data_IF_143482083829
#
_entry.id   IF_143482083829
#
_cell.length_a   1.000
_cell.length_b   1.000
_cell.length_c   1.000
_cell.angle_alpha   90.00
_cell.angle_beta   90.00
_cell.angle_gamma   90.00
#
_symmetry.space_group_name_H-M   'P 1'
#
loop_
_entity.id
_entity.type
_entity.pdbx_description
1 polymer ?
#
# COMPACT_ATOMS: atom_id res chain seq x y z
N UNK A 1 -2.78 -32.17 -10.85
CA UNK A 1 -2.37 -31.07 -9.69
C UNK A 1 -2.38 -30.01 -9.68
N UNK A 2 -2.99 -29.17 -8.80
CA UNK A 2 -2.61 -27.61 -8.66
C UNK A 2 -2.29 -27.35 -7.19
N UNK A 3 -1.31 -26.45 -7.11
CA UNK A 3 -1.11 -26.12 -5.56
C UNK A 3 -1.52 -24.13 -5.69
N UNK A 4 -2.22 -24.10 -5.01
CA UNK A 4 -2.50 -22.37 -4.50
C UNK A 4 -2.10 -21.54 -3.66
N UNK A 5 -0.89 -20.92 -3.55
CA UNK A 5 -0.43 -20.33 -3.17
C UNK A 5 -0.85 -18.86 -2.61
N UNK A 6 -0.93 -18.54 -1.72
CA UNK A 6 -2.04 -17.04 -0.91
C UNK A 6 -0.95 -16.09 -0.09
N UNK A 7 -0.38 -14.96 -0.19
CA UNK A 7 -0.60 -13.95 0.64
C UNK A 7 -1.38 -13.97 0.93
N UNK A 8 -1.07 -13.41 2.64
CA UNK A 8 -2.25 -13.16 3.84
C UNK A 8 -2.55 -11.76 3.78
N UNK A 9 -1.58 -10.76 4.30
CA UNK A 9 -1.78 -8.97 4.29
C UNK A 9 -2.36 -8.26 3.45
N UNK A 10 -2.87 -7.95 2.78
CA UNK A 10 -2.88 -7.59 1.78
C UNK A 10 -4.01 -7.79 0.46
N UNK A 11 -3.38 -9.35 0.33
CA UNK A 11 -4.33 -9.77 -0.76
C UNK A 11 -5.61 -10.86 0.19
N UNK A 12 -5.44 -11.88 0.83
CA UNK A 12 -6.19 -12.44 1.79
C UNK A 12 -7.35 -11.36 2.62
N UNK A 13 -6.53 -10.86 3.31
CA UNK A 13 -6.86 -9.62 4.20
C UNK A 13 -7.10 -8.15 3.85
N UNK A 14 -8.02 -7.50 4.45
CA UNK A 14 -8.08 -5.90 3.62
C UNK A 14 -6.84 -4.90 4.95
N UNK A 15 -6.48 -5.70 5.77
CA UNK A 15 -5.89 -4.99 6.44
C UNK A 15 -4.04 -5.73 6.92
N UNK A 16 -3.22 -4.70 7.44
CA UNK A 16 -1.67 -5.39 8.18
C UNK A 16 -2.07 -5.95 9.24
N UNK A 17 -2.56 -7.16 9.41
CA UNK A 17 -2.47 -8.20 10.65
C UNK A 17 -1.70 -7.95 11.30
N UNK A 18 -0.23 -7.62 11.37
CA UNK A 18 0.85 -7.24 12.37
C UNK A 18 0.15 -5.90 13.18
N UNK A 19 -0.21 -4.48 12.99
CA UNK A 19 -0.60 -3.91 13.49
C UNK A 19 -2.09 -3.98 13.70
N UNK A 20 -2.78 -4.55 13.16
CA UNK A 20 -4.08 -5.16 14.00
C UNK A 20 -4.26 -6.13 14.92
N UNK A 21 -3.49 -7.18 15.09
CA UNK A 21 -3.48 -7.68 16.39
C UNK A 21 -2.56 -7.07 17.05
N UNK A 22 -1.78 -6.22 17.32
CA UNK A 22 -0.75 -5.76 18.26
C UNK A 22 -1.97 -4.80 19.24
N UNK A 23 -3.08 -3.61 18.54
CA UNK A 23 -3.90 -3.16 18.79
C UNK A 23 -4.81 -3.98 19.32
N UNK A 24 -5.36 -4.81 18.68
CA UNK A 24 -6.35 -5.96 19.53
C UNK A 24 -6.12 -6.32 20.63
N UNK A 25 -4.69 -6.67 20.98
CA UNK A 25 -4.21 -7.22 22.54
C UNK A 25 -3.34 -6.11 23.26
N UNK A 26 -3.16 -5.20 22.74
CA UNK A 26 -2.51 -4.15 24.07
C UNK A 26 -3.49 -2.55 24.02
N UNK A 27 -4.29 -2.94 23.08
CA UNK A 27 -5.01 -1.03 22.49
C UNK A 27 -4.38 -0.48 21.96
N UNK A 28 -4.99 0.36 21.79
CA UNK A 28 -4.80 1.49 20.60
C UNK A 28 -4.00 2.26 21.20
N UNK A 29 -4.08 2.95 22.71
CA UNK A 29 -2.98 3.64 23.26
C UNK A 29 -1.50 3.44 23.48
N UNK A 30 -1.15 1.78 23.80
CA UNK A 30 0.02 1.46 23.75
C UNK A 30 0.51 0.65 22.22
N UNK A 31 -0.18 0.86 21.95
CA UNK A 31 0.26 0.65 20.00
C UNK A 31 0.60 1.70 19.55
N UNK A 32 -0.04 3.20 19.71
CA UNK A 32 0.52 3.92 19.12
C UNK A 32 1.33 4.40 19.78
N UNK A 33 1.93 4.59 21.08
CA UNK A 33 3.24 4.91 21.67
C UNK A 33 3.93 3.80 21.45
N UNK A 34 3.97 2.74 21.15
CA UNK A 34 5.30 1.98 20.79
C UNK A 34 5.13 2.12 19.25
N UNK A 35 4.33 2.52 18.62
CA UNK A 35 5.19 2.52 16.75
C UNK A 35 5.40 3.90 16.66
N UNK A 36 4.89 4.98 17.42
CA UNK A 36 5.81 6.53 18.00
C UNK A 36 6.94 6.54 18.20
N UNK A 37 7.52 5.29 19.14
CA UNK A 37 8.68 4.67 19.87
C UNK A 37 9.61 4.25 18.35
N UNK A 38 9.02 3.80 17.82
CA UNK A 38 10.14 2.93 16.49
C UNK A 38 9.83 3.78 14.96
N UNK A 39 9.28 4.78 15.44
CA UNK A 39 8.87 5.44 14.07
C UNK A 39 10.35 5.51 12.93
N UNK A 40 11.44 6.07 14.16
CA UNK A 40 12.56 6.47 13.35
C UNK A 40 13.35 5.01 12.56
N UNK A 41 13.01 3.50 13.08
CA UNK A 41 13.53 2.49 12.36
C UNK A 41 12.81 2.28 11.97
N UNK A 42 11.21 2.25 11.23
CA UNK A 42 10.22 1.76 10.46
C UNK A 42 10.51 2.85 9.74
N UNK A 43 10.75 4.31 9.51
CA UNK A 43 11.14 5.10 8.41
C UNK A 43 12.77 4.84 7.67
N UNK A 44 13.33 4.37 8.51
CA UNK A 44 14.34 3.64 7.83
C UNK A 44 14.37 2.30 7.27
N UNK A 45 13.54 2.19 7.96
CA UNK A 45 13.00 0.32 6.82
C UNK A 45 12.51 0.45 5.39
N UNK A 46 11.52 1.98 5.74
CA UNK A 46 10.94 2.22 4.60
C UNK A 46 11.62 2.48 3.70
N UNK A 47 12.45 3.17 4.03
CA UNK A 47 13.48 4.19 2.89
C UNK A 47 15.01 2.84 2.34
N UNK A 48 14.53 1.58 3.06
CA UNK A 48 15.43 0.71 2.70
C UNK A 48 16.72 0.67 3.29
N UNK A 49 16.72 1.54 4.40
CA UNK A 49 17.78 1.81 5.09
C UNK A 49 18.24 0.56 6.25
N UNK A 50 17.29 0.07 6.39
CA UNK A 50 17.45 -0.93 7.76
C UNK A 50 16.15 -2.03 7.20
N UNK A 51 17.05 -3.14 7.89
CA UNK A 51 16.24 -4.71 7.45
C UNK A 51 14.92 -4.41 7.91
N UNK A 52 13.57 -4.81 7.38
CA UNK A 52 11.62 -5.18 7.44
C UNK A 52 11.75 -6.42 8.50
N UNK A 53 12.16 -7.44 8.67
CA UNK A 53 12.15 -7.87 9.38
C UNK A 53 13.13 -8.08 10.82
N UNK A 54 14.14 -7.29 10.97
CA UNK A 54 14.57 -7.11 12.15
C UNK A 54 13.73 -5.75 12.79
N UNK A 55 13.24 -4.36 11.99
CA UNK A 55 12.54 -3.52 12.10
C UNK A 55 10.96 -4.22 12.92
N UNK A 56 10.34 -5.12 12.57
CA UNK A 56 9.38 -5.54 12.67
C UNK A 56 9.70 -6.90 14.46
N UNK A 57 10.75 -7.19 14.16
CA UNK A 57 11.28 -8.11 15.42
C UNK A 57 11.42 -7.22 16.68
N UNK A 58 11.77 -6.07 16.34
CA UNK A 58 12.33 -5.47 17.85
C UNK A 58 10.72 -4.59 18.22
N UNK A 59 9.81 -4.04 16.92
CA UNK A 59 8.11 -3.80 17.82
C UNK A 59 7.86 -4.84 17.96
N UNK A 60 7.64 -6.17 17.87
CA UNK A 60 6.72 -6.96 18.11
C UNK A 60 7.43 -7.86 19.85
N UNK A 61 9.19 -7.73 19.78
CA UNK A 61 9.69 -8.01 21.24
C UNK A 61 9.22 -6.94 22.15
N UNK A 62 8.49 -5.69 21.76
CA UNK A 62 8.52 -4.73 22.89
C UNK A 62 7.23 -4.81 22.82
N UNK A 63 6.20 -5.41 22.54
CA UNK A 63 4.60 -5.67 22.97
C UNK A 63 4.25 -7.33 23.65
N UNK A 64 5.16 -8.33 22.82
CA UNK A 64 5.40 -9.63 23.56
C UNK A 64 5.94 -10.45 23.95
N UNK A 65 7.24 -9.55 24.14
CA UNK A 65 8.52 -10.38 24.73
C UNK A 65 8.07 -10.87 26.66
N UNK A 66 8.62 -12.15 27.22
CA UNK A 66 7.59 -12.67 28.22
C UNK A 66 6.20 -12.50 28.55
N UNK A 67 5.46 -12.72 27.36
CA UNK A 67 4.70 -13.08 27.41
C UNK A 67 4.59 -14.67 27.49
N UNK A 68 3.83 -15.48 28.10
CA UNK A 68 3.36 -17.06 27.61
C UNK A 68 2.80 -17.26 26.57
N UNK A 69 3.42 -18.68 26.18
CA UNK A 69 3.00 -19.19 24.58
C UNK A 69 1.29 -19.08 24.64
N UNK A 70 1.02 -19.73 25.73
CA UNK A 70 -0.43 -20.57 25.63
C UNK A 70 -1.32 -19.35 26.08
N UNK A 71 -0.79 -17.40 26.66
CA UNK A 71 -1.45 -16.64 26.43
C UNK A 71 -1.94 -16.09 25.51
N UNK A 72 -0.66 -16.17 24.49
CA UNK A 72 -0.74 -15.60 23.22
C UNK A 72 -1.72 -16.09 21.56
N UNK A 73 -1.47 -17.37 22.38
CA UNK A 73 -2.23 -18.57 21.35
C UNK A 73 -3.64 -18.24 21.74
N UNK A 74 -4.18 -17.81 22.70
CA UNK A 74 -5.39 -17.53 22.84
C UNK A 74 -5.68 -16.67 22.61
N UNK A 75 -4.79 -15.63 22.89
CA UNK A 75 -4.92 -14.26 21.90
C UNK A 75 -5.18 -14.22 20.30
N UNK A 76 -4.78 -15.07 19.60
CA UNK A 76 -4.54 -15.42 18.10
C UNK A 76 -5.69 -16.15 17.73
N UNK A 77 -6.12 -17.24 18.90
CA UNK A 77 -7.50 -17.83 18.63
C UNK A 77 -8.52 -16.57 18.50
N UNK A 78 -8.89 -15.84 19.98
CA UNK A 78 -9.71 -14.89 20.25
C UNK A 78 -9.46 -13.63 18.88
N UNK A 79 -8.52 -13.05 18.53
CA UNK A 79 -7.95 -12.67 17.35
C UNK A 79 -8.68 -12.91 15.84
N UNK A 80 -8.86 -14.08 15.45
CA UNK A 80 -9.20 -14.78 14.20
C UNK A 80 -11.08 -14.83 13.87
N UNK A 81 -11.15 -14.97 15.46
CA UNK A 81 -12.88 -15.69 15.68
C UNK A 81 -13.59 -14.30 15.19
N UNK A 82 -13.12 -12.90 16.09
CA UNK A 82 -13.39 -12.12 16.50
C UNK A 82 -12.70 -11.19 15.28
N UNK A 83 -12.01 -11.09 14.16
CA UNK A 83 -11.53 -10.34 13.07
C UNK A 83 -11.93 -10.83 12.01
N UNK A 84 -12.95 -12.40 11.72
CA UNK A 84 -12.49 -13.04 10.50
C UNK A 84 -13.27 -12.07 9.10
N UNK A 85 -13.97 -11.21 9.50
CA UNK A 85 -14.54 -10.03 8.46
C UNK A 85 -13.42 -8.92 7.59
N UNK A 86 -12.38 -8.96 8.34
CA UNK A 86 -10.92 -9.01 7.53
C UNK A 86 -11.12 -9.25 6.42
N UNK A 87 -11.08 -11.10 5.93
CA UNK A 87 -10.75 -11.96 4.91
C UNK A 87 -11.91 -10.96 4.27
N UNK A 88 -11.29 -10.99 2.51
CA UNK A 88 -12.11 -11.31 1.29
C UNK A 88 -13.06 -12.30 1.12
N UNK A 89 -14.27 -11.90 1.09
CA UNK A 89 -15.05 -13.60 0.78
C UNK A 89 -14.64 -13.61 -0.62
N UNK A 90 -14.11 -12.71 -1.42
CA UNK A 90 -13.71 -13.72 -2.75
C UNK A 90 -12.16 -14.42 -2.54
N UNK A 91 -11.34 -14.56 -1.86
CA UNK A 91 -10.34 -15.39 -1.53
C UNK A 91 -10.84 -16.56 -0.48
N UNK A 92 -11.87 -16.47 -0.07
CA UNK A 92 -12.01 -17.81 1.00
C UNK A 92 -12.92 -18.80 0.32
N UNK A 93 -13.63 -17.98 -0.93
CA UNK A 93 -14.30 -18.55 -2.09
C UNK A 93 -13.59 -19.10 -3.16
N UNK A 94 -12.48 -18.43 -3.45
CA UNK A 94 -11.06 -19.80 -3.97
C UNK A 94 -10.44 -20.62 -3.41
N UNK A 95 -10.46 -20.32 -2.18
CA UNK A 95 -9.72 -21.61 -1.29
C UNK A 95 -10.88 -22.54 -0.88
N UNK A 96 -12.19 -22.40 -0.97
CA UNK A 96 -12.70 -23.48 -0.97
C UNK A 96 -13.11 -24.32 -2.12
N UNK A 97 -13.45 -23.59 -3.39
CA UNK A 97 -13.32 -24.17 -4.49
C UNK A 97 -11.83 -25.11 -4.83
N UNK A 98 -10.64 -24.83 -4.59
CA UNK A 98 -9.68 -25.10 -4.94
C UNK A 98 -9.41 -26.76 -4.14
N UNK A 99 -10.05 -26.21 -3.02
CA UNK A 99 -10.15 -27.49 -1.46
C UNK A 99 -10.94 -28.52 -2.12
N UNK A 100 -12.11 -28.02 -2.65
CA UNK A 100 -13.61 -29.19 -3.43
C UNK A 100 -12.81 -29.75 -4.72
N UNK A 101 -12.03 -29.46 -5.35
CA UNK A 101 -11.74 -29.67 -6.50
C UNK A 101 -10.14 -30.55 -5.87
N UNK A 102 -9.95 -30.89 -4.91
CA UNK A 102 -8.62 -31.48 -4.64
C UNK A 102 -7.39 -31.15 -4.66
N UNK A 103 -7.41 -30.08 -4.81
CA UNK A 103 -5.71 -29.04 -4.86
C UNK A 103 -5.51 -29.25 -3.97
N UNK A 104 -4.25 -28.36 -3.63
CA UNK A 104 -3.22 -27.88 -2.42
C UNK A 104 -3.99 -26.77 -2.24
N UNK A 105 -3.98 -26.15 -0.62
CA UNK A 105 -3.59 -24.72 -0.67
C UNK A 105 -2.91 -24.13 0.62
N UNK A 106 -1.94 -23.58 0.52
CA UNK A 106 -0.92 -23.29 1.01
C UNK A 106 -0.99 -21.57 0.91
N UNK A 107 -0.64 -20.98 2.51
CA UNK A 107 -1.23 -19.76 2.95
C UNK A 107 0.38 -19.20 3.58
N UNK A 108 1.35 -18.17 2.13
CA UNK A 108 2.72 -17.64 2.65
C UNK A 108 2.26 -16.84 2.98
N UNK A 109 2.87 -16.24 4.16
CA UNK A 109 2.93 -14.50 4.53
C UNK A 109 4.06 -14.29 5.45
N UNK A 110 4.20 -12.95 5.61
CA UNK A 110 5.49 -12.38 6.56
C UNK A 110 5.10 -12.01 8.29
N UNK A 111 3.86 -12.33 8.03
CA UNK A 111 2.97 -12.29 9.56
C UNK A 111 2.98 -13.55 9.89
N UNK A 112 2.62 -13.26 11.36
CA UNK A 112 3.42 -14.52 12.61
C UNK A 112 2.49 -15.97 12.34
N UNK A 113 2.87 -17.11 12.54
CA UNK A 113 2.13 -18.07 11.99
C UNK A 113 1.20 -18.30 12.84
N UNK A 114 1.35 -18.37 14.05
CA UNK A 114 0.28 -18.26 15.35
C UNK A 114 -1.10 -17.42 14.89
N UNK A 115 -1.13 -16.27 14.65
CA UNK A 115 -2.83 -15.51 14.36
C UNK A 115 -2.97 -15.93 13.11
N UNK A 116 -2.15 -16.54 11.86
CA UNK A 116 -2.41 -16.64 10.67
C UNK A 116 -3.29 -17.98 10.65
N UNK A 117 -2.70 -19.14 11.09
CA UNK A 117 -3.34 -20.39 11.44
C UNK A 117 -5.09 -20.14 11.54
N UNK A 118 -5.26 -19.82 12.53
CA UNK A 118 -6.54 -20.03 13.21
C UNK A 118 -7.91 -19.33 12.12
N UNK A 119 -7.40 -18.37 11.67
CA UNK A 119 -8.59 -17.75 10.83
C UNK A 119 -8.86 -18.87 9.49
N UNK A 120 -7.84 -20.05 9.48
CA UNK A 120 -8.04 -20.83 8.44
C UNK A 120 -8.59 -22.13 8.93
N UNK A 121 -8.97 -22.28 10.16
CA UNK A 121 -9.55 -23.43 11.11
C UNK A 121 -10.87 -24.53 10.90
N UNK A 122 -11.39 -23.62 9.80
CA UNK A 122 -12.96 -24.14 9.00
C UNK A 122 -12.25 -25.12 8.41
N UNK A 123 -11.55 -25.25 7.88
CA UNK A 123 -10.45 -26.11 6.88
C UNK A 123 -9.84 -26.89 7.00
N UNK A 124 -9.67 -26.95 8.72
CA UNK A 124 -8.28 -27.96 9.58
C UNK A 124 -7.53 -28.21 8.60
N UNK A 125 -6.60 -29.27 8.37
CA UNK A 125 -5.23 -29.52 7.78
C UNK A 125 -5.13 -29.11 5.81
N UNK A 126 -6.07 -29.27 5.35
CA UNK A 126 -6.58 -28.88 3.82
C UNK A 126 -5.74 -27.14 4.10
N UNK A 127 -5.62 -26.42 4.57
CA UNK A 127 -4.81 -25.26 4.30
C UNK A 127 -3.62 -25.17 5.44
N UNK A 128 -2.65 -25.35 4.40
CA UNK A 128 -1.33 -25.08 5.46
C UNK A 128 -0.92 -23.63 5.12
N UNK A 129 -0.39 -23.72 6.36
CA UNK A 129 -0.12 -22.16 6.77
C UNK A 129 1.65 -21.81 6.78
N UNK A 130 2.52 -21.08 6.20
CA UNK A 130 4.11 -20.89 6.31
C UNK A 130 3.83 -19.30 6.40
N UNK A 131 4.20 -19.15 7.56
CA UNK A 131 4.19 -18.09 8.43
C UNK A 131 5.93 -17.41 8.97
N UNK A 132 5.96 -16.27 9.47
CA UNK A 132 6.80 -15.86 10.33
C UNK A 132 6.70 -16.95 11.59
N UNK A 133 8.02 -17.77 11.79
CA UNK A 133 7.67 -18.39 13.23
C UNK A 133 8.73 -17.51 14.73
N UNK A 134 8.05 -17.47 15.73
CA UNK A 134 8.66 -16.72 16.98
C UNK A 134 9.46 -17.57 18.31
N UNK A 135 10.41 -17.24 18.35
CA UNK A 135 11.31 -18.38 19.29
C UNK A 135 10.71 -18.32 20.77
N UNK A 136 10.53 -19.42 21.13
CA UNK A 136 9.89 -19.64 22.43
C UNK A 136 10.52 -20.05 23.48
N UNK A 137 10.67 -19.56 24.69
CA UNK A 137 11.54 -20.88 25.64
C UNK A 137 11.15 -20.58 27.02
N UNK A 138 10.73 -21.91 27.95
CA UNK A 138 10.50 -22.00 29.20
C UNK A 138 9.10 -21.41 28.79
N UNK A 139 8.21 -21.80 27.84
CA UNK A 139 7.08 -21.70 27.44
C UNK A 139 6.73 -19.96 27.13
N UNK A 140 7.49 -19.44 27.20
CA UNK A 140 7.97 -17.84 27.59
C UNK A 140 8.18 -17.33 25.90
N UNK A 141 7.78 -16.22 25.67
CA UNK A 141 7.85 -15.41 24.03
C UNK A 141 8.89 -15.01 24.38
N UNK A 142 10.22 -15.11 23.64
CA UNK A 142 11.61 -14.43 23.73
C UNK A 142 11.71 -12.99 23.23
N UNK A 143 10.85 -12.80 21.70
CA UNK A 143 10.81 -10.94 21.14
C UNK A 143 11.64 -11.68 19.92
N UNK A 144 12.73 -12.80 19.63
CA UNK A 144 13.10 -12.91 18.72
C UNK A 144 12.14 -13.80 17.93
N UNK A 145 12.45 -13.86 16.41
CA UNK A 145 12.12 -14.71 14.79
C UNK A 145 13.08 -15.79 14.76
N UNK A 146 12.50 -16.96 14.85
CA UNK A 146 12.90 -18.57 14.67
C UNK A 146 13.59 -18.23 13.63
N UNK A 147 12.99 -17.95 12.06
CA UNK A 147 13.03 -17.90 10.89
C UNK A 147 13.06 -16.70 10.24
N UNK A 148 14.00 -16.44 8.73
CA UNK A 148 14.23 -15.50 8.49
C UNK A 148 12.75 -15.13 7.51
N UNK A 149 12.18 -13.93 8.50
CA UNK A 149 10.43 -13.29 7.73
C UNK A 149 10.59 -13.81 6.03
N UNK A 150 9.08 -14.71 6.17
CA UNK A 150 8.53 -14.88 4.72
C UNK A 150 8.60 -13.80 3.47
N UNK A 151 9.38 -13.19 3.39
CA UNK A 151 9.38 -12.18 2.60
C UNK A 151 10.14 -12.43 1.28
N UNK A 152 10.12 -11.64 0.42
CA UNK A 152 10.85 -11.83 -0.94
C UNK A 152 10.72 -13.13 -1.75
N UNK A 153 12.45 -13.67 -1.84
CA UNK A 153 12.56 -14.85 -2.37
C UNK A 153 12.51 -15.63 -0.81
N UNK A 154 12.34 -14.89 0.24
CA UNK A 154 12.03 -16.93 1.28
C UNK A 154 10.73 -17.11 1.22
N UNK A 155 9.41 -16.46 0.33
CA UNK A 155 8.27 -16.94 -0.23
C UNK A 155 8.40 -18.13 -0.77
N UNK A 156 9.41 -18.18 -2.08
CA UNK A 156 9.12 -18.69 -2.62
C UNK A 156 9.74 -20.01 -1.98
N UNK A 157 11.02 -19.95 -1.28
CA UNK A 157 11.80 -20.57 -0.45
C UNK A 157 11.12 -21.90 0.53
N UNK A 158 10.00 -20.85 1.31
CA UNK A 158 8.98 -21.63 2.04
C UNK A 158 7.72 -22.25 1.27
N UNK A 159 7.49 -22.08 0.12
CA UNK A 159 6.78 -22.88 -0.81
C UNK A 159 8.03 -24.41 -1.50
N UNK A 160 8.73 -23.76 -1.96
CA UNK A 160 9.80 -25.20 -2.56
C UNK A 160 10.00 -26.36 -1.33
N UNK A 161 10.32 -25.84 0.08
CA UNK A 161 10.18 -26.49 1.31
C UNK A 161 8.67 -27.27 1.12
N UNK A 162 7.62 -26.49 0.82
CA UNK A 162 6.77 -28.08 1.24
C UNK A 162 6.52 -28.71 0.15
N UNK A 163 6.36 -27.90 -0.82
CA UNK A 163 6.56 -28.64 -2.11
C UNK A 163 7.78 -28.14 -3.51
N UNK A 164 8.26 -29.22 -2.98
CA UNK A 164 9.95 -29.34 -3.31
C UNK A 164 9.88 -29.41 -5.10
N UNK A 165 8.72 -29.99 -5.80
CA UNK A 165 9.35 -30.57 -7.02
C UNK A 165 8.60 -29.58 -7.93
N UNK A 166 8.65 -28.40 -8.08
CA UNK A 166 8.11 -27.28 -8.80
C UNK A 166 7.65 -27.95 -10.02
N UNK A 167 7.94 -28.38 -10.81
CA UNK A 167 7.63 -28.57 -12.67
C UNK A 167 6.38 -30.10 -12.39
N UNK A 168 5.95 -30.24 -10.98
CA UNK A 168 5.29 -31.95 -11.15
C UNK A 168 3.66 -31.56 -10.77
N UNK A 169 3.17 -29.79 -10.41
CA UNK A 169 2.34 -29.40 -10.61
C UNK A 169 2.32 -28.20 -10.67
N UNK A 170 1.10 -27.28 -11.24
CA UNK A 170 0.03 -25.86 -11.68
C UNK A 170 0.49 -24.96 -10.48
N UNK A 171 1.50 -24.35 -10.54
CA UNK A 171 1.45 -23.05 -9.34
C UNK A 171 0.82 -21.58 -9.78
N UNK A 172 -0.31 -21.52 -9.11
CA UNK A 172 -1.62 -20.79 -9.03
C UNK A 172 -1.35 -19.95 -7.64
N UNK A 173 -0.75 -18.29 -7.87
CA UNK A 173 -0.18 -17.44 -7.43
C UNK A 173 -0.91 -16.16 -6.99
N UNK A 174 -1.02 -15.94 -5.57
CA UNK A 174 -1.84 -14.25 -5.36
C UNK A 174 -1.43 -13.95 -4.44
N UNK A 175 -1.05 -12.93 -4.89
CA UNK A 175 -0.26 -11.02 -3.65
C UNK A 175 -0.55 -9.94 -4.42
N UNK A 176 -0.18 -9.14 -3.16
CA UNK A 176 -0.29 -7.48 -3.54
C UNK A 176 1.06 -6.43 -3.02
N UNK A 177 1.70 -7.17 -3.27
CA UNK A 177 3.20 -6.54 -2.73
C UNK A 177 4.43 -6.93 -3.87
N UNK A 178 5.27 -6.07 -3.79
CA UNK A 178 6.78 -6.58 -4.18
C UNK A 178 7.37 -7.50 -3.29
N UNK A 179 6.90 -8.17 -2.08
CA UNK A 179 7.57 -9.23 -1.21
C UNK A 179 7.12 -10.41 -2.13
N UNK A 180 5.97 -10.20 -2.82
CA UNK A 180 5.62 -11.76 -3.93
C UNK A 180 5.54 -11.40 -4.70
N UNK A 181 7.02 -10.91 -5.33
CA UNK A 181 7.26 -10.56 -6.91
C UNK A 181 8.03 -11.85 -7.43
N UNK A 182 9.01 -12.67 -6.47
CA UNK A 182 9.42 -13.89 -6.89
C UNK A 182 8.59 -15.08 -7.37
N UNK A 183 7.85 -14.77 -6.26
CA UNK A 183 6.38 -16.09 -5.78
C UNK A 183 5.32 -15.74 -6.93
N UNK A 184 5.03 -14.77 -7.72
CA UNK A 184 4.22 -14.03 -8.76
C UNK A 184 4.94 -14.81 -9.88
N UNK A 185 6.48 -14.39 -10.13
CA UNK A 185 7.22 -14.86 -11.26
C UNK A 185 7.31 -16.38 -11.36
N UNK A 186 7.61 -17.11 -10.66
CA UNK A 186 7.33 -18.82 -10.71
C UNK A 186 5.89 -18.80 -10.74
N UNK A 187 5.09 -18.54 -11.12
CA UNK A 187 4.13 -19.08 -10.82
C UNK A 187 3.46 -19.38 -11.70
N UNK A 188 2.82 -20.04 -12.64
CA UNK A 188 2.17 -20.36 -13.78
C UNK A 188 0.93 -19.92 -14.17
N UNK A 189 0.03 -19.34 -13.17
CA UNK A 189 -0.83 -18.31 -13.18
C UNK A 189 -0.93 -17.12 -12.02
N UNK A 190 -0.61 -15.95 -12.40
CA UNK A 190 -0.23 -15.53 -11.22
C UNK A 190 -1.10 -14.48 -11.42
N UNK A 191 -1.95 -13.85 -10.05
CA UNK A 191 -2.59 -13.13 -9.56
C UNK A 191 -2.39 -11.92 -9.18
N UNK A 192 -2.07 -10.68 -9.26
CA UNK A 192 -1.90 -9.30 -8.61
C UNK A 192 -2.79 -8.20 -8.38
N UNK A 193 -2.89 -8.47 -6.79
CA UNK A 193 -3.88 -7.39 -6.02
C UNK A 193 -5.33 -8.12 -6.02
N UNK A 194 -5.44 -9.47 -5.85
CA UNK A 194 -7.01 -10.12 -6.32
C UNK A 194 -7.80 -9.48 -5.60
N UNK A 195 -8.75 -10.46 -5.48
CA UNK A 195 -10.31 -9.98 -4.51
C UNK A 195 -10.15 -8.34 -4.00
N UNK A 196 -10.13 -7.28 -4.94
CA UNK A 196 -10.00 -5.95 -4.61
C UNK A 196 -11.51 -5.75 -5.22
N UNK A 197 -12.11 -5.02 -4.64
CA UNK A 197 -13.66 -3.75 -5.32
C UNK A 197 -12.39 -3.19 -6.55
N UNK A 198 -12.74 -3.21 -8.06
CA UNK A 198 -12.29 -2.30 -9.10
C UNK A 198 -12.85 -0.53 -8.49
N UNK A 199 -14.11 -0.17 -7.31
CA UNK A 199 -14.17 0.82 -6.92
C UNK A 199 -13.15 1.37 -5.79
N UNK A 200 -12.76 0.44 -5.23
CA UNK A 200 -11.61 0.71 -3.55
C UNK A 200 -10.36 0.94 -4.44
N UNK A 201 -10.08 0.30 -5.26
CA UNK A 201 -8.89 0.85 -5.89
C UNK A 201 -9.08 2.22 -6.86
N UNK A 202 -9.91 2.21 -7.65
CA UNK A 202 -10.11 4.00 -8.35
C UNK A 202 -10.12 4.70 -7.29
N UNK A 203 -10.67 4.60 -6.01
CA UNK A 203 -10.84 5.61 -4.83
C UNK A 203 -9.39 5.97 -4.37
N UNK A 204 -8.89 5.03 -4.27
CA UNK A 204 -7.47 5.13 -3.49
C UNK A 204 -6.56 5.97 -4.05
N UNK A 205 -6.72 5.67 -6.05
CA UNK A 205 -5.96 6.44 -6.62
C UNK A 205 -6.50 8.00 -6.95
N UNK A 206 -7.76 8.44 -6.96
CA UNK A 206 -8.46 9.77 -6.99
C UNK A 206 -7.75 10.31 -5.38
N UNK A 207 -7.73 9.51 -4.16
CA UNK A 207 -7.02 10.43 -3.07
C UNK A 207 -5.69 10.67 -2.90
N UNK A 208 -4.76 9.59 -3.73
CA UNK A 208 -3.48 9.76 -3.93
C UNK A 208 -3.12 11.39 -5.06
N UNK A 209 -4.08 11.14 -5.93
CA UNK A 209 -3.83 12.32 -7.17
C UNK A 209 -4.57 13.55 -6.30
N UNK A 210 -5.18 13.83 -5.62
CA UNK A 210 -5.98 14.95 -4.97
C UNK A 210 -4.92 15.57 -4.06
N UNK A 211 -4.18 14.47 -3.25
CA UNK A 211 -2.88 14.65 -2.12
C UNK A 211 -1.68 15.41 -2.99
N UNK A 212 -1.55 14.92 -3.99
CA UNK A 212 -0.10 15.34 -5.00
C UNK A 212 -0.82 16.79 -5.86
N UNK A 213 -1.96 16.83 -5.99
CA UNK A 213 -2.32 18.23 -6.74
C UNK A 213 -2.34 18.89 -5.65
N UNK A 214 -3.17 19.10 -4.50
CA UNK A 214 -2.55 19.88 -3.09
C UNK A 214 -1.40 20.37 -3.14
N UNK A 215 -0.39 19.27 -2.83
CA UNK A 215 0.76 19.73 -2.71
C UNK A 215 1.78 20.31 -3.58
N UNK A 216 0.88 20.37 -5.17
CA UNK A 216 1.62 20.33 -5.65
C UNK A 216 1.19 22.10 -6.11
N UNK A 217 0.13 22.42 -6.08
CA UNK A 217 -0.50 23.50 -5.77
C UNK A 217 0.25 24.71 -4.85
N UNK A 218 0.01 24.40 -3.67
CA UNK A 218 1.34 24.51 -2.42
C UNK A 218 2.50 24.88 -3.15
N UNK A 219 3.14 24.21 -3.67
CA UNK A 219 4.39 24.49 -4.68
C UNK A 219 4.08 25.74 -5.31
N UNK A 220 3.43 25.57 -6.52
CA UNK A 220 3.20 26.46 -7.16
C UNK A 220 3.35 28.00 -6.18
N UNK A 221 1.84 28.53 -5.31
CA UNK A 221 2.28 29.23 -4.91
C UNK A 221 3.09 29.76 -3.83
N UNK A 222 3.90 29.11 -3.77
CA UNK A 222 5.53 29.66 -2.93
C UNK A 222 6.23 29.77 -3.79
N UNK A 223 6.13 29.46 -5.19
CA UNK A 223 6.86 29.98 -6.22
C UNK A 223 6.59 31.07 -6.29
N UNK A 224 5.49 31.19 -7.10
CA UNK A 224 4.42 32.68 -7.02
C UNK A 224 5.21 33.89 -6.61
N UNK A 225 4.61 33.73 -4.92
CA UNK A 225 5.07 34.79 -4.25
C UNK A 225 6.66 34.95 -4.08
N UNK A 226 7.22 33.64 -3.97
CA UNK A 226 8.74 34.09 -4.76
C UNK A 226 9.14 35.09 -5.55
N UNK A 227 8.85 34.90 -6.90
CA UNK A 227 9.26 35.45 -7.54
C UNK A 227 8.63 36.91 -8.19
N UNK A 228 7.73 37.10 -7.28
CA UNK A 228 6.55 38.02 -7.26
C UNK A 228 7.58 39.16 -6.85
N UNK A 229 8.45 39.14 -5.87
CA UNK A 229 9.47 40.03 -5.37
C UNK A 229 9.99 40.61 -6.90
N UNK A 230 10.30 39.92 -7.90
CA UNK A 230 11.56 40.13 -8.52
C UNK A 230 10.87 40.62 -10.20
N UNK A 231 9.84 39.35 -10.57
CA UNK A 231 8.85 39.56 -12.09
C UNK A 231 7.23 39.91 -11.38
N UNK A 232 7.00 40.26 -12.89
CA UNK A 232 5.68 40.62 -13.12
C UNK A 232 4.58 39.47 -12.53
N UNK A 233 3.39 39.26 -12.45
CA UNK A 233 2.47 38.14 -11.77
C UNK A 233 2.08 36.96 -12.70
N UNK A 234 2.61 37.60 -14.06
CA UNK A 234 1.95 36.28 -15.47
C UNK A 234 3.21 35.41 -15.38
N UNK A 235 4.57 36.33 -15.45
CA UNK A 235 5.91 35.74 -15.23
C UNK A 235 6.37 34.73 -14.04
N UNK A 236 5.99 35.64 -12.57
CA UNK A 236 5.63 34.84 -11.82
C UNK A 236 4.99 33.21 -11.78
N UNK A 237 3.54 33.48 -12.39
CA UNK A 237 3.33 32.50 -12.16
C UNK A 237 3.39 31.44 -13.49
N UNK A 238 4.04 31.53 -14.46
CA UNK A 238 3.97 30.54 -15.48
C UNK A 238 5.42 30.11 -15.07
N UNK A 239 6.68 30.53 -13.96
CA UNK A 239 7.59 30.00 -13.76
C UNK A 239 7.20 28.98 -12.29
N UNK A 240 6.13 29.15 -11.58
CA UNK A 240 5.57 28.40 -10.93
C UNK A 240 4.74 27.45 -10.60
N UNK A 241 4.07 27.12 -12.14
CA UNK A 241 3.11 26.33 -12.73
C UNK A 241 4.25 25.41 -13.73
N UNK A 242 5.05 25.97 -13.86
CA UNK A 242 6.01 25.11 -14.60
C UNK A 242 7.14 23.73 -13.53
N UNK A 243 7.39 24.75 -12.78
CA UNK A 243 8.10 23.98 -11.89
C UNK A 243 6.57 22.48 -10.89
N UNK A 244 6.19 23.33 -10.33
CA UNK A 244 4.64 22.36 -10.11
C UNK A 244 4.28 21.39 -11.32
N UNK A 245 3.97 21.71 -12.24
CA UNK A 245 3.65 20.85 -13.46
C UNK A 245 5.17 19.61 -13.14
N UNK A 246 6.05 19.66 -13.71
CA UNK A 246 7.14 18.79 -13.31
C UNK A 246 7.13 17.81 -12.14
N UNK A 247 6.99 18.90 -10.76
CA UNK A 247 6.75 17.65 -9.46
C UNK A 247 5.41 16.97 -9.60
N UNK A 248 4.63 17.29 -10.27
CA UNK A 248 3.01 16.99 -10.75
C UNK A 248 3.13 15.48 -11.18
N UNK A 249 3.71 15.95 -12.28
CA UNK A 249 4.57 14.57 -13.22
C UNK A 249 5.06 13.33 -12.61
N UNK A 250 5.97 13.72 -12.11
CA UNK A 250 6.74 12.49 -11.26
C UNK A 250 6.33 11.72 -9.98
N UNK A 251 5.46 12.77 -9.21
CA UNK A 251 4.32 11.91 -8.08
C UNK A 251 3.54 11.25 -8.64
N UNK A 252 2.95 11.86 -9.70
CA UNK A 252 1.87 11.38 -10.26
C UNK A 252 2.01 10.07 -10.79
N UNK A 253 3.09 9.76 -11.77
CA UNK A 253 3.85 8.94 -12.38
C UNK A 253 4.32 7.76 -10.96
N UNK A 254 5.03 7.93 -10.74
CA UNK A 254 5.71 7.17 -9.26
C UNK A 254 4.79 6.51 -7.95
N UNK A 255 4.33 7.63 -7.39
CA UNK A 255 3.09 7.63 -5.94
C UNK A 255 1.56 7.63 -6.40
N UNK A 256 0.91 7.84 -7.23
CA UNK A 256 -0.06 7.90 -7.88
C UNK A 256 -0.54 6.74 -8.55
N UNK A 257 -0.24 6.61 -9.77
CA UNK A 257 -0.59 5.69 -10.84
C UNK A 257 0.45 4.24 -10.71
N UNK A 258 1.66 4.18 -10.57
CA UNK A 258 2.42 3.28 -9.86
C UNK A 258 2.57 2.33 -11.45
N UNK A 259 2.10 2.92 -12.57
CA UNK A 259 2.44 2.42 -14.04
C UNK A 259 3.26 2.68 -14.90
N UNK A 260 4.14 1.82 -15.65
CA UNK A 260 4.82 2.68 -16.61
C UNK A 260 4.65 3.70 -17.29
N UNK A 261 4.81 4.84 -17.47
CA UNK A 261 3.95 5.89 -18.25
C UNK A 261 3.98 5.59 -19.99
N UNK A 262 2.51 5.36 -20.01
CA UNK A 262 2.15 5.29 -21.67
C UNK A 262 2.27 6.64 -22.04
N UNK A 263 2.50 6.66 -23.05
CA UNK A 263 2.61 8.18 -23.63
C UNK A 263 1.22 8.83 -24.16
N UNK A 264 0.62 7.67 -24.76
CA UNK A 264 -0.78 8.23 -24.60
C UNK A 264 -1.52 8.94 -23.54
N UNK A 265 -1.02 8.44 -22.00
CA UNK A 265 -1.77 8.54 -20.66
C UNK A 265 -0.83 10.37 -20.62
N UNK A 266 0.66 10.26 -20.84
CA UNK A 266 1.12 11.33 -20.78
C UNK A 266 0.86 12.61 -21.18
N UNK A 267 0.41 11.99 -22.73
CA UNK A 267 -0.28 13.73 -23.39
C UNK A 267 -1.33 13.82 -23.00
N UNK A 268 -2.17 13.04 -22.79
CA UNK A 268 -3.76 13.60 -22.14
C UNK A 268 -3.22 14.57 -20.61
N UNK A 269 -2.29 14.15 -19.94
CA UNK A 269 -1.99 14.71 -18.76
C UNK A 269 -1.31 15.82 -19.33
N UNK A 270 -0.66 16.22 -20.20
CA UNK A 270 0.07 17.24 -20.55
C UNK A 270 -0.87 18.16 -20.92
N UNK A 271 -2.16 17.80 -21.73
CA UNK A 271 -2.93 18.62 -22.21
C UNK A 271 -3.84 19.11 -21.20
N UNK A 272 -4.40 18.30 -20.64
CA UNK A 272 -5.09 19.34 -19.56
C UNK A 272 -4.23 20.32 -18.90
N UNK A 273 -2.79 19.78 -18.08
CA UNK A 273 -2.11 20.90 -17.68
C UNK A 273 -1.99 22.24 -18.39
N UNK A 274 -1.95 22.04 -19.69
CA UNK A 274 -1.50 23.14 -20.59
C UNK A 274 -3.20 23.98 -20.85
N UNK A 275 -4.48 23.15 -20.64
CA UNK A 275 -5.56 24.00 -20.49
C UNK A 275 -5.57 24.44 -19.49
N UNK A 276 -5.25 23.64 -18.43
CA UNK A 276 -5.45 24.65 -17.29
C UNK A 276 -4.62 26.08 -16.93
N UNK A 277 -3.00 25.84 -17.56
CA UNK A 277 -2.54 26.78 -17.60
C UNK A 277 -3.30 28.16 -18.39
N UNK A 278 -3.72 27.84 -19.49
CA UNK A 278 -4.75 29.25 -20.38
C UNK A 278 -5.37 29.56 -19.06
N UNK A 279 -6.69 29.16 -18.69
CA UNK A 279 -7.08 28.94 -17.97
C UNK A 279 -7.06 29.89 -16.64
N UNK A 280 -5.56 29.87 -16.03
CA UNK A 280 -4.58 30.31 -14.70
C UNK A 280 -4.45 31.96 -14.90
N UNK A 281 -3.61 31.24 -16.27
CA UNK A 281 -3.17 33.30 -16.65
C UNK A 281 -4.29 33.88 -17.14
N UNK A 282 -5.67 33.50 -17.88
CA UNK A 282 -6.73 34.39 -18.40
C UNK A 282 -7.28 34.78 -16.86
N UNK A 283 -7.60 33.88 -15.99
CA UNK A 283 -8.70 34.21 -14.46
C UNK A 283 -7.39 34.71 -13.92
N UNK A 284 -6.29 34.74 -13.54
CA UNK A 284 -5.30 36.01 -12.77
C UNK A 284 -5.20 37.49 -13.41
N UNK A 285 -5.21 37.27 -14.65
CA UNK A 285 -5.05 38.70 -15.56
C UNK A 285 -6.29 39.57 -15.16
N UNK A 286 -7.49 38.39 -15.25
CA UNK A 286 -8.98 38.74 -15.07
C UNK A 286 -9.26 39.87 -13.56
N UNK A 287 -8.71 38.88 -12.44
CA UNK A 287 -8.69 39.15 -10.70
C UNK A 287 -7.52 40.37 -10.98
N UNK A 288 -6.59 40.49 -11.55
CA UNK A 288 -5.82 41.59 -11.37
C UNK A 288 -6.16 42.88 -11.82
N UNK A 289 -6.83 42.78 -13.21
CA UNK A 289 -7.96 43.37 -13.83
C UNK A 289 -9.06 44.62 -12.66
N UNK A 290 -9.36 43.49 -12.36
CA UNK A 290 -10.69 43.90 -10.85
C UNK A 290 -10.04 44.29 -9.98
N UNK A 291 -8.51 44.66 -9.77
CA UNK A 291 -8.05 45.16 -8.87
C UNK A 291 -7.42 44.74 -7.56
N UNK A 292 -7.79 43.02 -7.71
CA UNK A 292 -7.52 42.32 -6.52
C UNK A 292 -5.76 42.19 -6.62
N UNK A 293 -5.00 42.43 -4.84
CA UNK A 293 -3.47 42.13 -4.99
C UNK A 293 -3.02 41.04 -5.28
N UNK A 294 -2.07 41.64 -6.24
CA UNK A 294 -1.27 40.58 -6.53
C UNK A 294 -0.68 39.14 -6.06
N UNK A 295 -0.51 39.44 -4.33
CA UNK A 295 -0.12 38.86 -3.63
C UNK A 295 -1.18 37.75 -3.13
N UNK A 296 -2.60 37.84 -3.35
CA UNK A 296 -3.76 37.14 -2.86
C UNK A 296 -4.19 36.66 -4.16
N UNK A 297 -4.04 37.12 -5.39
CA UNK A 297 -4.79 36.99 -6.59
C UNK A 297 -4.95 35.66 -7.31
N UNK A 298 -3.98 35.15 -6.51
CA UNK A 298 -3.61 33.06 -7.23
C UNK A 298 -4.70 32.43 -6.19
N UNK A 299 -5.35 33.15 -5.19
CA UNK A 299 -6.02 32.20 -4.47
C UNK A 299 -7.41 31.73 -5.23
N UNK A 300 -8.20 32.92 -5.48
CA UNK A 300 -9.26 32.54 -6.00
C UNK A 300 -9.16 31.77 -7.58
N UNK A 301 -8.20 32.25 -8.39
CA UNK A 301 -7.81 31.44 -9.06
C UNK A 301 -7.41 29.75 -9.13
N UNK A 302 -6.99 29.52 -7.84
CA UNK A 302 -6.67 27.54 -7.60
C UNK A 302 -8.35 27.37 -7.37
N UNK A 303 -8.75 28.08 -6.76
CA UNK A 303 -10.43 27.80 -6.23
C UNK A 303 -11.24 27.45 -7.68
N UNK A 304 -10.56 28.11 -8.71
CA UNK A 304 -12.28 27.99 -9.97
C UNK A 304 -10.94 26.46 -11.08
N UNK A 305 -9.66 26.82 -11.05
CA UNK A 305 -8.89 26.65 -11.77
C UNK A 305 -8.09 24.91 -11.41
N UNK A 306 -7.66 24.59 -10.14
CA UNK A 306 -8.10 23.24 -9.29
C UNK A 306 -8.95 22.02 -9.66
N UNK A 307 -9.98 22.45 -9.64
CA UNK A 307 -11.29 21.23 -9.58
C UNK A 307 -11.73 21.14 -11.29
N UNK A 308 -11.53 21.96 -12.16
CA UNK A 308 -11.67 22.06 -13.65
C UNK A 308 -10.53 21.10 -14.11
N UNK A 309 -9.34 21.40 -13.58
CA UNK A 309 -7.95 20.88 -14.00
C UNK A 309 -8.18 19.26 -13.67
N UNK A 310 -8.75 18.99 -12.18
CA UNK A 310 -8.94 17.43 -11.87
C UNK A 310 -10.36 17.08 -12.40
N UNK A 311 -11.52 17.50 -12.80
CA UNK A 311 -12.15 16.69 -14.08
C UNK A 311 -11.90 17.02 -15.50
N UNK A 312 -10.53 17.48 -15.61
CA UNK A 312 -10.12 16.86 -17.41
C UNK A 312 -8.47 15.96 -17.13
N UNK A 313 -8.39 16.15 -15.94
CA UNK A 313 -7.31 14.76 -16.11
C UNK A 313 -7.96 13.52 -15.80
N UNK A 314 -9.14 13.67 -15.06
CA UNK A 314 -9.75 12.40 -14.51
C UNK A 314 -10.53 11.99 -16.29
N UNK A 315 -11.30 13.03 -16.88
CA UNK A 315 -11.73 12.18 -18.43
C UNK A 315 -10.45 11.76 -19.40
N UNK A 316 -9.51 12.61 -19.16
CA UNK A 316 -8.31 11.95 -20.19
C UNK A 316 -7.73 10.67 -19.80
N UNK A 317 -7.77 10.47 -18.37
CA UNK A 317 -7.21 9.27 -17.95
C UNK A 317 -8.08 8.27 -17.68
N UNK A 318 -9.34 8.18 -17.73
CA UNK A 318 -10.58 7.05 -17.56
C UNK A 318 -10.94 7.00 -19.27
N UNK A 319 -10.78 7.68 -19.95
CA UNK A 319 -11.00 6.71 -21.29
C UNK A 319 -10.46 5.52 -21.52
N UNK A 320 -11.25 4.46 -21.41
CA UNK A 320 -10.73 2.87 -21.94
C UNK A 320 -10.21 3.08 -23.09
#
# INVERSE_FOLDING_TARGET
>A
MRVYAFDFDGTLTKKDTFIEFIEYVKGYGKTFWGFFLFSPILILMKLKLYPNWKAKQQVFAWFFKGMPIDEFDDYCQKFARDRQKIIRPGGLEVIRKAIAEGDNVVVITASIENWVRPFFKEFGDAVQTEGTQIAVRNDTITGDFLTKNCYGEEKLKRLLQVFPYRHSYQLIAFGDSNGDRHLLSEADEAHFQPFRSKRRVQMGEIVRFGMVGILATAIQYGIYLLFLRWAEPRISNTIGYAVSFVFNYFASTYFTFRVKSTARRGAGFAFSHLVNYLLQTGTLSLFLWMGLQKEYAMIPVFGICVPINFLLVRTFLKKK
#
